data_IF_158586907352
#
_entry.id   IF_158586907352
#
_cell.length_a   1.000
_cell.length_b   1.000
_cell.length_c   1.000
_cell.angle_alpha   90.00
_cell.angle_beta   90.00
_cell.angle_gamma   90.00
#
_symmetry.space_group_name_H-M   'P 1'
#
loop_
_entity.id
_entity.type
_entity.pdbx_description
1 polymer ?
#
# COMPACT_ATOMS: atom_id res chain seq x y z
N UNK A 1 23.16 40.33 33.95
CA UNK A 1 21.56 41.02 33.78
C UNK A 1 21.40 40.73 31.95
N UNK A 2 22.00 42.12 31.92
CA UNK A 2 22.18 41.93 29.99
C UNK A 2 22.79 40.61 29.28
N UNK A 3 24.00 40.00 29.65
CA UNK A 3 24.14 39.03 29.06
C UNK A 3 23.05 37.58 28.79
N UNK A 4 22.56 37.48 30.61
CA UNK A 4 21.54 36.20 30.11
C UNK A 4 20.44 36.84 29.34
N UNK A 5 19.94 37.60 29.52
CA UNK A 5 18.95 38.11 28.42
C UNK A 5 19.19 38.05 27.27
N UNK A 6 20.26 38.32 26.52
CA UNK A 6 20.98 37.88 25.14
C UNK A 6 20.71 36.63 25.00
N UNK A 7 21.36 35.83 25.80
CA UNK A 7 21.50 34.05 25.82
C UNK A 7 20.35 33.62 25.66
N UNK A 8 19.13 33.74 26.77
CA UNK A 8 17.92 33.65 26.28
C UNK A 8 16.80 33.60 25.47
N UNK A 9 17.28 34.74 24.84
CA UNK A 9 16.79 35.27 22.94
C UNK A 9 17.18 34.02 22.36
N UNK A 10 18.33 33.94 22.42
CA UNK A 10 19.41 33.15 21.20
C UNK A 10 19.36 31.53 21.28
N UNK A 11 18.31 30.97 22.52
CA UNK A 11 18.02 29.78 22.75
C UNK A 11 16.82 29.65 22.59
N UNK A 12 15.67 30.79 22.36
CA UNK A 12 14.51 31.03 21.25
C UNK A 12 14.31 30.63 20.13
N UNK A 13 15.46 31.05 18.95
CA UNK A 13 15.72 31.21 18.11
C UNK A 13 16.18 29.73 17.37
N UNK A 14 16.70 28.53 18.73
CA UNK A 14 17.56 27.79 17.94
C UNK A 14 16.11 26.82 17.81
N UNK A 15 14.50 26.84 17.63
CA UNK A 15 14.21 25.96 17.00
C UNK A 15 14.43 25.66 15.69
N UNK A 16 15.04 24.39 15.61
CA UNK A 16 15.30 24.17 14.24
C UNK A 16 13.55 23.60 13.35
N UNK A 17 13.37 24.00 12.80
CA UNK A 17 12.24 23.78 11.70
C UNK A 17 13.15 22.55 11.01
N UNK A 18 12.56 21.57 11.62
CA UNK A 18 12.43 19.84 11.36
C UNK A 18 12.02 20.25 9.50
N UNK A 19 12.71 19.73 8.57
CA UNK A 19 12.05 19.89 7.15
C UNK A 19 10.67 18.88 7.48
N UNK A 20 9.61 19.09 7.41
CA UNK A 20 8.34 18.70 6.68
C UNK A 20 8.43 17.59 5.37
N UNK A 21 8.61 16.14 5.98
CA UNK A 21 8.51 15.73 4.77
C UNK A 21 7.06 15.25 4.60
N UNK A 22 6.45 15.95 3.86
CA UNK A 22 5.35 16.40 3.47
C UNK A 22 4.61 14.53 3.02
N UNK A 23 3.57 14.40 3.47
CA UNK A 23 3.32 12.79 3.02
C UNK A 23 2.35 12.70 2.17
N UNK A 24 2.01 12.40 1.59
CA UNK A 24 0.50 12.04 0.74
C UNK A 24 0.62 10.75 0.93
N UNK A 25 -1.45 10.82 1.09
CA UNK A 25 -2.56 9.59 1.69
C UNK A 25 -3.43 9.32 0.69
N UNK A 26 -3.02 8.35 -0.08
CA UNK A 26 -4.05 7.75 -0.46
C UNK A 26 -4.68 6.45 0.56
N UNK A 27 -6.11 6.81 -0.34
CA UNK A 27 -7.07 5.40 0.76
C UNK A 27 -8.19 5.15 -0.71
N UNK A 28 -8.35 4.01 -0.04
CA UNK A 28 -9.52 3.11 -1.02
C UNK A 28 -10.36 1.91 -0.67
N UNK A 29 -10.80 1.24 -1.14
CA UNK A 29 -11.46 -0.27 -0.35
C UNK A 29 -11.10 -1.47 -1.65
N UNK A 30 -11.14 -2.55 -0.94
CA UNK A 30 -10.85 -3.60 -1.77
C UNK A 30 -10.79 -5.03 -1.02
N UNK A 31 -11.00 -6.46 -1.23
CA UNK A 31 -10.87 -6.96 -0.51
C UNK A 31 -11.74 -7.16 0.60
N UNK A 32 -13.08 -6.88 0.54
CA UNK A 32 -14.35 -6.55 1.56
C UNK A 32 -13.64 -5.65 3.07
N UNK A 33 -12.40 -4.75 2.94
CA UNK A 33 -11.75 -3.46 3.85
C UNK A 33 -11.55 -2.42 3.21
N UNK A 34 -10.47 -1.68 3.99
CA UNK A 34 -10.38 -0.56 3.51
C UNK A 34 -8.70 -0.56 3.32
N UNK A 35 -7.99 0.30 2.56
CA UNK A 35 -6.45 0.40 2.32
C UNK A 35 -5.92 1.66 3.11
N UNK A 36 -4.62 1.88 2.93
CA UNK A 36 -4.36 3.51 3.58
C UNK A 36 -2.62 2.83 3.02
N UNK A 37 -2.55 3.68 2.02
CA UNK A 37 -0.90 3.68 1.79
C UNK A 37 -0.62 5.17 1.71
N UNK A 38 0.74 5.30 2.33
CA UNK A 38 1.14 6.61 3.33
C UNK A 38 2.58 6.46 2.65
N UNK A 39 3.12 7.84 1.36
CA UNK A 39 4.46 7.90 0.59
C UNK A 39 4.66 9.72 1.38
N UNK A 40 6.12 9.74 1.27
CA UNK A 40 6.91 11.07 1.05
C UNK A 40 6.20 11.63 -0.42
N UNK A 41 6.15 13.02 -0.51
CA UNK A 41 5.49 13.63 -1.89
C UNK A 41 6.84 13.14 -2.46
N UNK A 42 6.34 13.05 -3.55
CA UNK A 42 7.17 12.69 -5.36
C UNK A 42 7.05 14.08 -6.25
N UNK A 43 7.89 14.90 -6.21
CA UNK A 43 8.13 16.23 -7.40
C UNK A 43 7.64 15.35 -8.69
N UNK A 44 6.57 15.66 -9.09
CA UNK A 44 6.01 15.33 -10.64
C UNK A 44 5.68 14.52 -10.65
N UNK A 45 5.22 13.76 -9.39
CA UNK A 45 3.93 12.70 -9.25
C UNK A 45 2.58 12.97 -8.88
N UNK A 46 1.65 12.59 -9.83
CA UNK A 46 0.19 12.63 -9.83
C UNK A 46 0.10 11.40 -8.67
N UNK A 47 -0.74 12.09 -7.15
CA UNK A 47 -0.99 11.39 -6.78
C UNK A 47 -2.39 10.56 -7.11
N UNK A 48 -3.75 10.63 -8.13
CA UNK A 48 -4.42 10.13 -8.69
C UNK A 48 -3.99 9.30 -9.64
N UNK A 49 -2.88 9.17 -10.55
CA UNK A 49 -2.00 8.13 -11.22
C UNK A 49 -1.63 6.90 -10.36
N UNK A 50 -1.16 7.49 -9.31
CA UNK A 50 -0.31 6.43 -8.20
C UNK A 50 -1.71 5.53 -7.85
N UNK A 51 -3.06 6.14 -7.18
CA UNK A 51 -4.13 5.45 -6.58
C UNK A 51 -4.85 4.88 -7.85
N UNK A 52 -5.06 5.11 -9.20
CA UNK A 52 -5.36 4.06 -9.70
C UNK A 52 -4.75 3.23 -10.52
N UNK A 53 -2.80 3.07 -9.89
CA UNK A 53 -2.41 2.23 -10.11
C UNK A 53 -2.42 1.03 -9.09
N UNK A 54 -2.08 1.51 -7.82
CA UNK A 54 -2.54 0.71 -6.58
C UNK A 54 -3.80 -0.25 -6.97
N UNK A 55 -5.36 0.59 -7.39
CA UNK A 55 -6.43 0.00 -7.56
C UNK A 55 -6.10 -1.16 -8.34
N UNK A 56 -5.75 -0.61 -9.24
CA UNK A 56 -5.90 -1.68 -10.55
C UNK A 56 -4.97 -2.85 -9.89
N UNK A 57 -4.15 -2.71 -9.35
CA UNK A 57 -3.08 -3.87 -9.07
C UNK A 57 -3.89 -4.86 -8.00
N UNK A 58 -4.50 -4.04 -7.22
CA UNK A 58 -5.62 -4.99 -6.17
C UNK A 58 -6.78 -5.66 -6.91
N UNK A 59 -6.64 -4.89 -7.78
CA UNK A 59 -8.54 -5.45 -8.43
C UNK A 59 -7.54 -7.15 -9.26
N UNK A 60 -6.23 -6.98 -9.99
CA UNK A 60 -5.34 -7.96 -9.93
C UNK A 60 -5.22 -9.15 -9.57
N UNK A 61 -5.08 -9.01 -8.25
CA UNK A 61 -5.13 -9.68 -6.52
C UNK A 61 -6.48 -10.30 -6.36
N UNK A 62 -7.74 -9.45 -6.59
CA UNK A 62 -8.74 -10.34 -6.32
C UNK A 62 -9.25 -11.21 -7.40
N UNK A 63 -8.79 -10.87 -8.53
CA UNK A 63 -8.87 -11.81 -9.82
C UNK A 63 -7.70 -13.34 -9.54
N UNK A 64 -7.57 -13.10 -8.80
CA UNK A 64 -6.07 -13.96 -8.35
C UNK A 64 -6.88 -14.68 -7.27
N UNK A 65 -6.66 -13.85 -6.24
CA UNK A 65 -7.03 -14.36 -4.91
C UNK A 65 -8.90 -15.01 -3.35
N UNK A 66 -9.57 -14.25 -4.73
CA UNK A 66 -11.19 -13.61 -4.42
C UNK A 66 -11.41 -14.94 -4.03
N UNK A 67 -11.95 -15.73 -2.94
CA UNK A 67 -12.73 -17.03 -2.36
C UNK A 67 -14.28 -16.42 -2.91
N UNK A 68 -14.28 -14.89 -2.91
CA UNK A 68 -16.06 -14.49 -3.40
C UNK A 68 -16.25 -14.64 -4.62
N UNK A 69 -15.30 -14.11 -5.55
CA UNK A 69 -15.50 -13.73 -7.20
C UNK A 69 -15.67 -15.09 -7.35
N UNK A 70 -16.62 -15.43 -7.82
CA UNK A 70 -16.65 -17.46 -9.12
C UNK A 70 -15.81 -17.72 -9.95
N UNK A 71 -15.55 -16.60 -10.23
CA UNK A 71 -14.48 -16.65 -11.55
C UNK A 71 -12.74 -16.17 -11.23
N UNK A 72 -12.46 -15.79 -9.72
CA UNK A 72 -11.18 -16.08 -9.58
C UNK A 72 -10.36 -17.06 -9.66
N UNK A 73 -9.23 -16.95 -9.94
CA UNK A 73 -8.25 -18.53 -10.38
C UNK A 73 -8.47 -19.02 -9.13
N UNK A 74 -8.61 -18.95 -7.76
CA UNK A 74 -8.48 -19.90 -6.63
C UNK A 74 -9.63 -20.16 -6.45
N UNK A 75 -10.94 -19.83 -6.77
CA UNK A 75 -12.35 -20.35 -6.98
C UNK A 75 -12.22 -21.11 -8.09
N UNK A 76 -11.67 -20.80 -9.16
CA UNK A 76 -12.28 -21.53 -10.02
C UNK A 76 -11.10 -23.30 -9.47
N UNK A 77 -9.53 -23.21 -8.99
CA UNK A 77 -8.90 -24.17 -8.35
C UNK A 77 -10.29 -24.80 -7.61
N UNK A 78 -10.68 -24.26 -6.76
CA UNK A 78 -11.94 -24.94 -5.81
C UNK A 78 -12.88 -25.17 -6.36
N UNK A 79 -13.42 -25.06 -7.29
CA UNK A 79 -14.43 -25.82 -8.20
C UNK A 79 -13.82 -27.05 -9.25
N UNK A 80 -12.20 -26.98 -9.34
CA UNK A 80 -12.02 -28.14 -10.72
C UNK A 80 -12.04 -29.26 -9.47
N UNK A 81 -12.17 -30.38 -10.32
CA UNK A 81 -12.68 -31.67 -9.72
C UNK A 81 -11.87 -33.03 -10.01
N UNK A 82 -11.02 -33.02 -11.08
CA UNK A 82 -9.85 -33.81 -11.77
C UNK A 82 -9.19 -33.71 -11.23
N UNK A 83 -8.70 -34.93 -11.33
CA UNK A 83 -7.09 -35.49 -10.75
C UNK A 83 -5.63 -35.19 -11.43
N UNK A 84 -5.69 -34.36 -12.52
CA UNK A 84 -5.18 -33.51 -13.04
C UNK A 84 -4.43 -32.50 -12.39
N UNK A 85 -3.41 -31.50 -12.73
CA UNK A 85 -2.78 -30.24 -12.06
C UNK A 85 -3.80 -29.33 -12.55
N UNK A 86 -4.03 -28.30 -12.00
CA UNK A 86 -4.78 -27.03 -12.60
C UNK A 86 -3.52 -26.25 -12.14
N UNK A 87 -3.09 -25.48 -13.62
CA UNK A 87 -1.92 -24.73 -13.69
C UNK A 87 -2.66 -23.44 -12.97
N UNK A 88 -1.66 -22.64 -12.14
CA UNK A 88 -1.99 -21.35 -11.81
C UNK A 88 -1.07 -20.52 -12.02
N UNK A 89 -1.37 -19.26 -11.58
CA UNK A 89 -0.35 -18.20 -12.20
C UNK A 89 0.85 -18.46 -10.76
N UNK A 90 2.34 -17.52 -11.71
CA UNK A 90 3.49 -17.72 -10.53
C UNK A 90 2.95 -16.54 -8.93
N UNK A 91 1.92 -15.91 -9.68
CA UNK A 91 1.60 -15.24 -7.87
C UNK A 91 0.81 -15.76 -7.40
N UNK A 92 -0.36 -16.68 -7.56
CA UNK A 92 -0.90 -17.57 -6.55
C UNK A 92 -0.21 -18.87 -6.24
N UNK A 93 1.01 -19.23 -6.84
CA UNK A 93 1.57 -20.06 -6.40
C UNK A 93 2.81 -19.97 -5.48
N UNK A 94 3.28 -18.09 -5.60
CA UNK A 94 4.06 -17.29 -4.67
C UNK A 94 3.10 -17.76 -3.58
N UNK A 95 1.88 -17.49 -3.20
CA UNK A 95 1.67 -17.24 -2.07
C UNK A 95 0.92 -18.67 -1.60
N UNK A 96 0.85 -20.00 -2.51
CA UNK A 96 0.43 -21.34 -1.68
C UNK A 96 1.55 -21.73 -1.23
N UNK A 97 2.70 -21.60 -1.80
CA UNK A 97 3.99 -21.97 -0.91
C UNK A 97 4.95 -21.69 0.21
N UNK A 98 4.05 -20.18 0.43
CA UNK A 98 3.94 -19.26 1.59
C UNK A 98 2.88 -20.01 3.10
N UNK A 99 1.96 -20.33 2.23
CA UNK A 99 1.28 -20.71 3.37
C UNK A 99 1.17 -22.35 3.79
N UNK A 100 2.28 -23.24 3.07
CA UNK A 100 2.38 -24.61 3.57
C UNK A 100 3.50 -24.80 4.38
#
# INVERSE_FOLDING_TARGET
>A
MKFLLVMVVLLMTACSRQPAVKVEHVLGQTMGTTYNVKFPEVAGVDEAAIKSAIDKRLVQVNKLMSTYDPTSELSRFNQYRFAEPFTVSDETLLVVNEAL
#
